data_IF_897854199850
#
_entry.id   IF_897854199850
#
_cell.length_a   1.000
_cell.length_b   1.000
_cell.length_c   1.000
_cell.angle_alpha   90.00
_cell.angle_beta   90.00
_cell.angle_gamma   90.00
#
_symmetry.space_group_name_H-M   'P 1'
#
loop_
_entity.id
_entity.type
_entity.pdbx_description
1 polymer ?
#
# COMPACT_ATOMS: atom_id res chain seq x y z
N UNK A 1 3.01 -1.00 -1.60
CA UNK A 1 4.57 -0.89 -1.31
C UNK A 1 4.66 -1.23 0.33
N UNK A 2 5.53 -1.80 0.10
CA UNK A 2 6.18 -2.31 2.12
C UNK A 2 7.14 -0.78 2.56
N UNK A 3 6.82 -0.03 3.28
CA UNK A 3 7.58 0.67 3.91
C UNK A 3 8.18 0.21 5.05
N UNK A 4 9.49 0.31 5.63
CA UNK A 4 10.21 -0.68 6.98
C UNK A 4 10.82 0.93 7.50
N UNK A 5 10.27 1.20 8.52
CA UNK A 5 10.59 2.32 9.46
C UNK A 5 11.76 1.60 10.66
N UNK A 6 12.40 1.94 10.93
CA UNK A 6 13.08 2.09 12.25
C UNK A 6 12.83 1.84 13.34
N UNK A 7 13.15 0.98 13.72
CA UNK A 7 12.08 0.90 15.45
C UNK A 7 13.10 -0.25 15.95
N UNK A 8 13.74 0.23 17.06
CA UNK A 8 15.01 -0.58 17.97
C UNK A 8 14.10 -1.98 18.65
N UNK A 9 14.16 -3.24 18.60
CA UNK A 9 14.36 -3.79 19.30
C UNK A 9 14.37 -5.70 18.34
N UNK A 10 15.51 -6.25 18.73
CA UNK A 10 15.88 -7.95 18.43
C UNK A 10 15.75 -8.69 19.31
N UNK A 11 14.80 -9.81 19.10
CA UNK A 11 15.55 -10.89 19.28
C UNK A 11 14.85 -12.46 18.48
N UNK A 12 15.86 -13.19 17.91
CA UNK A 12 15.76 -13.88 16.94
C UNK A 12 14.60 -15.60 17.15
N UNK A 13 13.85 -16.07 16.34
CA UNK A 13 14.16 -17.59 16.28
C UNK A 13 13.36 -18.15 14.78
N UNK A 14 13.73 -18.32 13.97
CA UNK A 14 13.33 -19.62 12.44
C UNK A 14 13.31 -20.98 12.79
N UNK A 15 12.07 -21.31 12.56
CA UNK A 15 11.58 -22.69 12.59
C UNK A 15 11.22 -23.38 11.08
N UNK A 16 11.82 -23.89 10.56
CA UNK A 16 11.59 -24.30 9.36
C UNK A 16 10.78 -25.33 9.20
N UNK A 17 9.83 -25.03 7.90
CA UNK A 17 8.61 -25.66 7.65
C UNK A 17 8.36 -26.12 5.80
N UNK A 18 8.74 -27.89 5.85
CA UNK A 18 8.75 -28.09 4.13
C UNK A 18 6.84 -28.03 3.70
N UNK A 19 7.06 -27.80 2.46
CA UNK A 19 6.13 -27.37 1.96
C UNK A 19 5.53 -29.16 1.08
N UNK A 20 4.14 -29.00 0.73
CA UNK A 20 3.95 -30.11 0.24
C UNK A 20 2.00 -29.44 -0.61
N UNK A 21 2.38 -28.96 -1.78
CA UNK A 21 0.62 -28.21 -1.86
C UNK A 21 -0.15 -29.69 -2.20
N UNK A 22 -1.24 -29.22 -1.80
CA UNK A 22 -2.75 -29.57 -2.18
C UNK A 22 -3.57 -28.52 -1.85
N UNK A 23 -4.57 -27.52 -2.36
CA UNK A 23 -4.91 -26.68 -2.19
C UNK A 23 -6.38 -27.73 -1.75
N UNK A 24 -6.70 -27.11 -0.51
CA UNK A 24 -7.45 -28.11 0.20
C UNK A 24 -9.09 -27.22 0.58
N UNK A 25 -10.20 -27.65 0.16
CA UNK A 25 -11.80 -27.12 -0.56
C UNK A 25 -11.84 -26.09 1.12
N UNK A 26 -12.76 -24.65 1.39
CA UNK A 26 -12.65 -24.13 2.34
C UNK A 26 -12.81 -24.40 3.81
N UNK A 27 -13.62 -25.85 3.75
CA UNK A 27 -13.61 -26.62 5.41
C UNK A 27 -12.58 -26.96 5.63
N UNK A 28 -11.37 -26.95 5.57
CA UNK A 28 -10.17 -27.13 6.35
C UNK A 28 -9.42 -25.78 7.44
N UNK A 29 -10.26 -24.81 7.49
CA UNK A 29 -10.45 -23.75 8.45
C UNK A 29 -10.84 -23.38 9.56
N UNK A 30 -10.67 -25.08 10.49
CA UNK A 30 -11.65 -24.73 11.54
C UNK A 30 -11.02 -24.11 13.17
N UNK A 31 -12.08 -23.00 13.08
CA UNK A 31 -11.99 -22.19 14.25
C UNK A 31 -11.14 -21.09 14.99
N UNK A 32 -12.17 -20.17 15.38
CA UNK A 32 -11.04 -18.70 15.94
C UNK A 32 -11.70 -17.36 15.45
N UNK A 33 -13.10 -17.67 15.21
CA UNK A 33 -13.89 -16.01 15.41
C UNK A 33 -16.02 -16.35 15.68
N UNK A 34 -16.03 -16.79 16.95
CA UNK A 34 -17.54 -16.62 16.83
C UNK A 34 -18.38 -15.59 15.99
N UNK A 35 -17.39 -14.74 15.86
CA UNK A 35 -18.50 -13.33 15.59
C UNK A 35 -17.81 -12.78 14.22
N UNK A 36 -17.37 -13.87 12.77
CA UNK A 36 -17.32 -13.66 11.46
C UNK A 36 -18.10 -14.68 10.69
N UNK A 37 -18.80 -15.77 11.77
CA UNK A 37 -19.58 -17.01 10.38
C UNK A 37 -20.98 -15.84 9.65
N UNK A 38 -21.12 -15.20 10.65
CA UNK A 38 -22.57 -14.58 10.30
C UNK A 38 -22.82 -14.04 9.17
N UNK A 39 -21.81 -13.10 9.26
CA UNK A 39 -21.91 -12.01 7.65
C UNK A 39 -21.25 -12.84 6.17
N UNK A 40 -20.77 -13.57 6.34
CA UNK A 40 -19.99 -14.11 5.37
C UNK A 40 -20.68 -15.15 4.58
N UNK A 41 -21.63 -15.80 5.25
CA UNK A 41 -22.85 -16.78 4.74
C UNK A 41 -24.34 -15.88 4.09
N UNK A 42 -23.82 -14.71 4.30
CA UNK A 42 -25.35 -13.35 4.37
C UNK A 42 -25.03 -13.17 3.13
N UNK A 43 -23.43 -12.42 3.05
CA UNK A 43 -23.36 -11.81 1.56
C UNK A 43 -23.26 -12.29 0.27
N UNK A 44 -23.53 -13.58 -0.17
CA UNK A 44 -24.01 -13.28 -1.50
C UNK A 44 -25.21 -13.86 -1.83
N UNK A 45 -26.30 -14.06 -1.08
CA UNK A 45 -27.55 -13.79 -0.92
C UNK A 45 -27.75 -12.13 -0.72
N UNK A 46 -27.16 -11.60 0.35
CA UNK A 46 -27.12 -10.17 0.05
C UNK A 46 -26.82 -9.31 -1.33
N UNK A 47 -26.05 -9.76 -2.02
CA UNK A 47 -25.34 -9.23 -3.74
C UNK A 47 -26.71 -9.39 -4.45
N UNK A 48 -27.24 -10.69 -4.46
CA UNK A 48 -27.76 -11.32 -5.07
C UNK A 48 -29.37 -10.68 -5.27
N UNK A 49 -29.62 -10.42 -3.94
CA UNK A 49 -31.00 -9.36 -3.75
C UNK A 49 -30.82 -8.25 -4.51
N UNK A 50 -29.25 -7.66 -4.06
CA UNK A 50 -29.16 -6.23 -3.99
C UNK A 50 -29.39 -5.90 -6.26
N UNK A 51 -28.67 -7.14 -6.90
CA UNK A 51 -28.53 -7.38 -8.00
C UNK A 51 -30.16 -7.50 -8.94
N UNK A 52 -30.78 -8.34 -8.24
CA UNK A 52 -32.28 -8.65 -8.88
C UNK A 52 -33.37 -7.44 -8.52
N UNK A 53 -32.82 -6.40 -7.51
CA UNK A 53 -33.78 -5.64 -7.26
C UNK A 53 -33.50 -4.44 -8.26
N UNK A 54 -32.18 -4.14 -8.67
CA UNK A 54 -31.71 -3.49 -9.46
C UNK A 54 -32.33 -3.81 -10.99
N UNK A 55 -32.21 -4.88 -11.28
CA UNK A 55 -32.70 -5.31 -12.39
C UNK A 55 -34.00 -5.38 -12.47
N UNK A 56 -34.73 -5.84 -11.65
CA UNK A 56 -36.73 -5.72 -11.69
C UNK A 56 -36.92 -4.36 -11.61
N UNK A 57 -36.13 -3.39 -11.53
CA UNK A 57 -36.53 -1.84 -10.97
C UNK A 57 -36.70 -0.84 -12.31
N UNK A 58 -35.93 -1.90 -13.36
CA UNK A 58 -35.48 -1.39 -14.84
C UNK A 58 -36.29 -1.89 -15.92
N UNK A 59 -36.79 -0.47 -16.30
CA UNK A 59 -37.80 -1.40 -17.30
C UNK A 59 -37.23 -1.35 -18.69
N UNK A 60 -36.80 -2.27 -19.55
CA UNK A 60 -35.77 -1.98 -21.07
C UNK A 60 -36.62 -0.82 -21.64
N UNK A 61 -38.06 -1.12 -21.94
CA UNK A 61 -38.71 -0.52 -22.91
C UNK A 61 -39.61 0.57 -22.67
N UNK A 62 -39.17 1.26 -21.84
CA UNK A 62 -39.35 2.81 -21.40
C UNK A 62 -38.58 3.15 -20.09
N UNK A 63 -37.52 2.89 -19.96
CA UNK A 63 -36.31 3.66 -19.04
C UNK A 63 -35.88 5.09 -20.00
N UNK A 64 -35.45 5.73 -18.71
CA UNK A 64 -34.63 7.18 -18.96
C UNK A 64 -33.14 6.65 -19.49
N UNK A 65 -32.21 7.53 -20.40
CA UNK A 65 -31.12 7.17 -20.65
C UNK A 65 -30.19 6.60 -19.28
N UNK A 66 -29.39 5.98 -19.28
CA UNK A 66 -28.70 5.32 -18.28
C UNK A 66 -29.18 4.53 -17.28
N UNK A 67 -30.37 4.72 -16.86
CA UNK A 67 -30.98 3.52 -16.31
C UNK A 67 -30.76 2.17 -16.48
N UNK A 68 -30.25 1.73 -17.58
CA UNK A 68 -29.77 0.45 -17.78
C UNK A 68 -28.34 0.30 -18.01
N UNK A 69 -27.83 0.96 -17.37
CA UNK A 69 -26.29 1.31 -17.48
C UNK A 69 -25.80 -0.27 -16.77
N UNK A 70 -24.48 -0.33 -17.05
CA UNK A 70 -23.60 -1.47 -15.89
C UNK A 70 -23.70 -0.76 -14.59
N UNK A 71 -23.62 -1.43 -13.88
CA UNK A 71 -23.67 -1.23 -12.34
C UNK A 71 -23.14 -1.61 -11.49
N UNK A 72 -22.29 -1.57 -10.78
CA UNK A 72 -21.53 -2.96 -9.63
C UNK A 72 -22.50 -2.60 -8.42
N UNK A 73 -22.11 -4.02 -7.44
CA UNK A 73 -22.56 -4.39 -6.27
C UNK A 73 -21.18 -4.59 -5.48
N UNK A 74 -21.14 -3.98 -4.72
CA UNK A 74 -19.34 -4.16 -3.41
C UNK A 74 -19.76 -4.61 -2.35
N UNK A 75 -19.48 -5.62 -1.58
CA UNK A 75 -19.62 -6.06 -0.53
C UNK A 75 -18.28 -5.21 0.32
N UNK A 76 -18.96 -4.00 0.93
CA UNK A 76 -17.74 -3.31 1.91
C UNK A 76 -17.42 -4.38 3.38
N UNK A 77 -18.34 -5.24 3.78
CA UNK A 77 -18.05 -6.39 4.46
C UNK A 77 -16.57 -7.34 4.33
N UNK A 78 -16.56 -7.10 2.94
CA UNK A 78 -15.28 -8.00 2.70
C UNK A 78 -13.99 -7.35 2.92
N UNK A 79 -13.83 -5.62 2.27
CA UNK A 79 -12.81 -4.68 2.96
C UNK A 79 -12.28 -4.71 4.48
N UNK A 80 -13.54 -4.81 4.98
CA UNK A 80 -13.16 -4.62 6.64
C UNK A 80 -12.79 -6.12 6.97
N UNK A 81 -13.13 -7.39 6.45
CA UNK A 81 -12.33 -8.91 7.06
C UNK A 81 -11.00 -8.79 6.52
N UNK A 82 -10.67 -8.35 5.28
CA UNK A 82 -9.31 -8.29 4.49
C UNK A 82 -8.59 -7.32 5.57
N UNK A 83 -9.04 -6.10 6.02
CA UNK A 83 -8.55 -5.56 7.21
C UNK A 83 -7.95 -6.19 8.32
N UNK A 84 -8.80 -6.94 8.90
CA UNK A 84 -8.92 -7.55 10.21
C UNK A 84 -7.99 -8.88 9.94
N UNK A 85 -8.07 -9.38 9.13
CA UNK A 85 -6.92 -10.79 8.51
C UNK A 85 -5.82 -9.85 8.32
N UNK A 86 -5.48 -8.25 8.03
CA UNK A 86 -4.22 -8.17 7.83
C UNK A 86 -3.77 -7.76 9.45
N UNK A 87 -4.73 -7.37 10.15
CA UNK A 87 -3.96 -6.87 12.01
C UNK A 87 -3.90 -8.35 12.10
N UNK A 88 -4.26 -9.13 12.34
CA UNK A 88 -4.28 -10.71 12.72
C UNK A 88 -2.84 -11.02 12.70
N UNK A 89 -2.51 -11.39 10.77
CA UNK A 89 -1.38 -12.17 10.28
C UNK A 89 -0.17 -11.40 10.31
N UNK A 90 -0.06 -9.44 10.20
CA UNK A 90 1.08 -8.64 9.78
C UNK A 90 0.75 -7.65 11.21
N UNK A 91 0.97 -8.26 12.56
CA UNK A 91 0.29 -7.38 13.69
C UNK A 91 1.41 -6.30 13.97
N UNK A 92 3.02 -6.37 13.23
CA UNK A 92 4.10 -5.27 12.87
C UNK A 92 3.77 -4.55 12.13
N UNK A 93 3.24 -4.63 10.88
CA UNK A 93 3.05 -4.03 9.58
C UNK A 93 1.43 -2.94 9.77
N UNK A 94 1.80 -2.12 9.63
CA UNK A 94 0.53 -1.11 9.07
C UNK A 94 0.26 -0.90 7.97
N UNK A 95 -1.08 -1.10 7.79
CA UNK A 95 -1.54 -1.16 6.27
C UNK A 95 -1.12 0.38 5.70
N UNK A 96 -0.95 0.74 4.37
CA UNK A 96 -1.06 1.93 3.60
C UNK A 96 -1.74 1.71 2.61
N UNK A 97 -2.96 1.52 2.62
CA UNK A 97 -3.74 1.67 1.21
C UNK A 97 -3.71 1.95 -0.31
N UNK A 98 -3.34 1.33 -0.77
CA UNK A 98 -2.89 1.61 -2.16
C UNK A 98 -3.92 2.36 -3.04
N UNK A 99 -4.36 3.55 -3.12
CA UNK A 99 -5.56 4.21 -3.44
C UNK A 99 -5.81 4.07 -5.43
N UNK A 100 -4.57 3.72 -5.81
CA UNK A 100 -4.72 3.76 -7.50
C UNK A 100 -5.63 2.15 -7.87
N UNK A 101 -5.33 1.22 -6.56
CA UNK A 101 -6.81 -0.09 -7.21
C UNK A 101 -7.69 0.35 -6.92
N UNK A 102 -8.17 1.11 -6.08
CA UNK A 102 -10.00 1.10 -6.15
C UNK A 102 -9.74 2.76 -5.66
N UNK A 103 -10.32 3.34 -5.81
CA UNK A 103 -10.30 4.92 -5.09
C UNK A 103 -11.76 5.11 -4.67
N UNK A 104 -13.04 4.29 -5.06
CA UNK A 104 -13.84 4.36 -4.19
C UNK A 104 -13.93 5.30 -2.77
N UNK A 105 -14.83 6.27 -2.64
CA UNK A 105 -15.33 6.98 -1.29
C UNK A 105 -15.38 5.76 -0.54
N UNK A 106 -16.35 5.24 -0.08
CA UNK A 106 -16.75 4.36 1.02
C UNK A 106 -15.96 3.88 1.40
N UNK A 107 -14.69 2.57 0.33
CA UNK A 107 -13.48 2.06 0.79
C UNK A 107 -12.64 2.83 1.33
N UNK A 108 -12.19 4.20 0.74
CA UNK A 108 -11.19 5.04 1.90
C UNK A 108 -11.77 5.76 2.88
N UNK A 109 -12.90 5.74 3.00
CA UNK A 109 -14.10 5.89 4.48
C UNK A 109 -13.36 5.11 5.48
N UNK A 110 -14.12 3.68 4.92
CA UNK A 110 -13.90 2.53 6.20
C UNK A 110 -12.24 2.25 6.52
N UNK A 111 -11.80 2.15 5.63
CA UNK A 111 -10.56 2.01 5.99
C UNK A 111 -9.38 3.18 6.85
N UNK A 112 -9.99 4.33 6.10
CA UNK A 112 -9.65 5.62 7.35
C UNK A 112 -9.96 5.69 8.63
N UNK A 113 -11.19 4.93 9.03
CA UNK A 113 -12.17 4.70 10.09
C UNK A 113 -11.42 3.77 10.84
N UNK A 114 -11.04 2.39 10.15
CA UNK A 114 -10.50 1.44 11.25
C UNK A 114 -8.73 1.91 11.27
N UNK A 115 -8.32 2.53 10.77
CA UNK A 115 -6.98 2.99 11.35
C UNK A 115 -5.99 2.89 10.46
N UNK A 116 -6.29 2.29 8.77
CA UNK A 116 -5.42 2.26 7.73
C UNK A 116 -4.38 3.61 7.48
N UNK A 117 -3.27 3.93 6.89
CA UNK A 117 -3.23 5.01 6.15
C UNK A 117 -2.83 4.79 4.89
N UNK A 118 -2.46 5.67 3.74
CA UNK A 118 -2.59 5.35 2.53
C UNK A 118 -1.49 5.61 1.84
N UNK A 119 -1.48 4.71 0.74
CA UNK A 119 -0.18 5.14 -0.20
C UNK A 119 -0.85 6.01 -1.79
N UNK A 120 -0.48 7.22 -1.79
CA UNK A 120 -1.03 7.90 -2.79
C UNK A 120 0.54 8.10 -3.78
N UNK A 121 0.05 8.24 -5.29
CA UNK A 121 0.57 8.54 -6.21
C UNK A 121 0.57 9.77 -7.23
N UNK A 122 -0.71 10.42 -6.82
CA UNK A 122 -1.25 11.86 -7.60
C UNK A 122 -1.39 12.71 -6.13
N UNK A 123 -1.77 14.22 -6.54
CA UNK A 123 -2.05 15.05 -6.58
C UNK A 123 -3.46 14.65 -5.49
N UNK A 124 -4.30 14.27 -6.56
CA UNK A 124 -5.37 14.09 -6.74
C UNK A 124 -6.01 13.29 -5.66
N UNK A 125 -5.13 11.95 -5.28
CA UNK A 125 -5.37 11.08 -4.89
C UNK A 125 -5.35 11.49 -3.11
N UNK A 126 -4.09 12.36 -2.98
CA UNK A 126 -3.75 13.21 -1.86
C UNK A 126 -4.97 13.68 -1.17
N UNK A 127 -5.30 14.67 -2.25
CA UNK A 127 -6.86 15.24 -1.96
C UNK A 127 -7.98 14.79 -1.54
N UNK A 128 -8.17 13.67 -2.22
CA UNK A 128 -9.27 12.49 -2.15
C UNK A 128 -8.91 11.87 -1.07
N UNK A 129 -8.20 11.51 -0.16
CA UNK A 129 -7.75 10.82 1.17
C UNK A 129 -8.04 11.90 2.37
N UNK A 130 -7.63 13.09 1.81
CA UNK A 130 -7.51 14.41 2.71
C UNK A 130 -9.29 15.18 3.42
N UNK A 131 -9.99 14.52 2.07
CA UNK A 131 -11.25 15.04 1.98
C UNK A 131 -12.27 14.14 2.98
N UNK A 132 -11.72 12.84 3.48
CA UNK A 132 -12.06 11.90 4.18
C UNK A 132 -11.87 12.12 5.54
N UNK A 133 -11.16 13.26 6.12
CA UNK A 133 -10.72 13.18 7.38
C UNK A 133 -9.28 12.76 7.99
N UNK A 134 -8.51 12.07 6.78
CA UNK A 134 -7.41 11.06 7.62
C UNK A 134 -6.46 12.66 7.53
N UNK A 135 -5.88 11.89 9.24
CA UNK A 135 -4.48 12.95 8.85
C UNK A 135 -3.44 12.87 8.20
N UNK A 136 -2.91 14.18 7.52
CA UNK A 136 -1.90 13.90 6.61
C UNK A 136 -0.25 12.89 7.31
N UNK A 137 -0.59 12.18 8.56
CA UNK A 137 0.71 11.96 9.40
C UNK A 137 0.28 9.99 8.77
N UNK A 138 -0.99 10.16 8.04
CA UNK A 138 -1.25 8.26 7.66
C UNK A 138 -0.91 8.52 6.10
N UNK A 139 -0.88 9.55 5.29
CA UNK A 139 -0.18 9.30 3.97
C UNK A 139 1.32 9.65 3.59
N UNK A 140 1.12 8.41 2.60
CA UNK A 140 2.94 8.10 2.21
C UNK A 140 2.54 8.74 0.81
N UNK A 141 3.19 9.80 -0.01
CA UNK A 141 3.49 10.18 -1.39
C UNK A 141 4.38 9.17 -2.43
N UNK A 142 3.92 7.97 -2.23
CA UNK A 142 4.65 6.65 -2.68
C UNK A 142 5.05 6.75 -4.20
N UNK A 143 5.10 8.13 -4.77
CA UNK A 143 5.77 8.16 -6.12
C UNK A 143 7.08 8.68 -6.14
N UNK A 144 8.39 7.62 -6.34
CA UNK A 144 9.55 8.15 -6.51
C UNK A 144 9.92 9.87 -7.40
N UNK A 145 9.09 9.76 -8.12
CA UNK A 145 9.53 10.76 -9.46
C UNK A 145 8.48 11.79 -9.30
N UNK A 146 7.88 13.14 -8.54
CA UNK A 146 6.78 14.12 -8.59
C UNK A 146 7.39 15.67 -8.96
N UNK A 147 6.24 15.84 -9.43
CA UNK A 147 6.06 17.35 -10.01
C UNK A 147 6.36 17.95 -9.43
N UNK A 148 7.08 19.21 -9.56
CA UNK A 148 7.68 20.19 -8.50
C UNK A 148 6.16 20.59 -7.86
N UNK A 149 5.44 21.30 -8.95
CA UNK A 149 3.73 22.21 -8.37
C UNK A 149 3.05 21.00 -7.22
N UNK A 150 3.10 19.88 -7.64
CA UNK A 150 2.48 19.01 -6.83
C UNK A 150 3.70 18.41 -5.51
N UNK A 151 4.69 18.71 -5.59
CA UNK A 151 5.31 18.63 -4.40
C UNK A 151 5.46 20.07 -3.20
N UNK A 152 5.08 21.18 -4.30
CA UNK A 152 4.51 22.14 -3.52
C UNK A 152 3.05 22.07 -2.83
N UNK A 153 2.53 21.77 -3.38
CA UNK A 153 0.80 21.25 -2.72
C UNK A 153 1.35 20.73 -1.38
N UNK A 154 1.70 19.10 -1.69
CA UNK A 154 2.36 18.15 -0.43
C UNK A 154 2.42 18.81 0.74
N UNK A 155 3.55 19.46 0.34
CA UNK A 155 4.07 20.53 1.47
C UNK A 155 3.42 21.23 2.09
N UNK A 156 2.02 21.94 1.41
CA UNK A 156 1.47 22.99 2.00
C UNK A 156 -0.03 21.73 2.64
N UNK A 157 -0.07 20.93 2.68
CA UNK A 157 -0.91 19.66 3.39
C UNK A 157 -0.39 19.23 4.22
N UNK A 158 0.63 19.21 4.54
CA UNK A 158 2.00 18.42 5.90
C UNK A 158 1.72 17.33 5.53
N UNK A 159 1.98 16.64 4.60
CA UNK A 159 2.30 15.07 3.60
C UNK A 159 3.97 15.56 4.03
N UNK A 160 4.42 14.63 4.85
CA UNK A 160 5.71 14.44 4.99
C UNK A 160 6.36 13.13 4.40
N UNK A 161 5.47 12.35 4.28
CA UNK A 161 6.37 10.65 4.24
C UNK A 161 6.13 10.79 2.58
N UNK A 162 7.59 10.52 2.06
CA UNK A 162 7.29 10.55 0.71
C UNK A 162 8.22 9.13 -0.06
N UNK A 163 8.49 9.09 -1.53
CA UNK A 163 9.61 8.17 -1.49
C UNK A 163 10.43 8.65 -2.45
N UNK A 164 11.31 8.23 -2.46
CA UNK A 164 12.50 8.52 -3.59
C UNK A 164 13.59 7.54 -4.30
N UNK A 165 14.01 7.64 -5.27
CA UNK A 165 15.28 6.26 -5.68
C UNK A 165 15.98 7.08 -6.86
N UNK A 166 16.06 8.57 -7.21
CA UNK A 166 17.08 9.26 -7.21
C UNK A 166 17.45 10.62 -7.09
N UNK A 167 19.19 11.12 -7.57
CA UNK A 167 19.43 12.31 -7.34
C UNK A 167 18.82 13.44 -6.89
N UNK A 168 17.83 13.62 -8.43
CA UNK A 168 17.18 14.96 -8.89
C UNK A 168 15.68 14.72 -8.26
N UNK A 169 15.73 13.82 -7.54
CA UNK A 169 14.47 13.98 -6.36
C UNK A 169 14.30 14.48 -4.97
N UNK A 170 16.20 14.02 -4.51
CA UNK A 170 16.64 14.58 -3.60
C UNK A 170 16.60 16.09 -3.39
N UNK A 171 17.43 16.87 -4.80
CA UNK A 171 17.13 18.31 -5.33
C UNK A 171 15.96 18.68 -5.37
N UNK A 172 15.02 18.51 -5.57
CA UNK A 172 13.78 18.53 -5.87
C UNK A 172 12.83 18.57 -4.28
N UNK A 173 13.50 17.78 -3.90
CA UNK A 173 12.54 17.87 -2.27
C UNK A 173 13.74 18.61 -1.33
N UNK A 174 14.87 18.78 -1.48
CA UNK A 174 15.54 20.41 -0.41
C UNK A 174 14.96 21.76 -1.02
N UNK A 175 15.03 21.64 -2.02
CA UNK A 175 14.27 22.75 -2.41
C UNK A 175 12.72 23.28 -1.83
N UNK A 176 11.95 22.57 -2.28
CA UNK A 176 10.06 22.47 -2.08
C UNK A 176 10.23 21.91 -0.80
N UNK A 177 10.23 20.78 -0.54
CA UNK A 177 10.29 20.18 1.12
C UNK A 177 10.74 19.69 1.60
N UNK A 178 11.62 20.53 2.42
CA UNK A 178 12.97 20.07 2.94
C UNK A 178 12.66 19.45 4.50
N UNK A 179 11.73 19.62 4.95
CA UNK A 179 11.13 18.77 5.95
C UNK A 179 10.21 17.84 6.06
N UNK A 180 10.62 17.03 4.74
CA UNK A 180 10.31 15.85 3.83
C UNK A 180 10.49 14.22 5.07
N UNK A 181 10.29 13.39 5.39
CA UNK A 181 10.79 12.20 5.93
C UNK A 181 10.95 11.44 4.49
N UNK A 182 11.74 10.65 4.18
CA UNK A 182 11.99 10.00 3.18
C UNK A 182 11.96 8.78 3.14
N UNK A 183 11.89 8.08 2.63
CA UNK A 183 12.27 6.33 2.11
C UNK A 183 12.91 5.66 1.14
N UNK A 184 14.23 5.49 1.05
CA UNK A 184 14.82 5.05 -0.08
C UNK A 184 14.09 3.98 -0.67
N UNK A 185 13.05 4.03 -1.43
CA UNK A 185 12.92 2.69 -3.02
C UNK A 185 13.83 2.35 -2.99
N UNK A 186 14.35 0.53 -2.35
CA UNK A 186 14.90 0.15 -3.34
C UNK A 186 14.40 -0.71 -4.80
N UNK A 187 15.02 -1.26 -5.49
CA UNK A 187 15.15 -2.63 -6.50
C UNK A 187 14.64 -3.73 -5.92
N UNK A 188 14.07 -4.58 -6.55
CA UNK A 188 13.64 -5.88 -6.01
C UNK A 188 13.73 -6.68 -7.30
N UNK A 189 13.78 -8.00 -6.58
CA UNK A 189 13.64 -9.12 -7.91
C UNK A 189 11.92 -9.58 -8.43
N UNK A 190 11.56 -9.30 -9.32
CA UNK A 190 9.90 -9.09 -9.73
C UNK A 190 9.46 -9.62 -11.05
N UNK A 191 10.67 -11.14 -11.04
CA UNK A 191 10.64 -11.98 -12.19
C UNK A 191 9.47 -12.41 -12.39
N UNK A 192 8.81 -13.17 -11.28
CA UNK A 192 7.93 -13.70 -10.45
C UNK A 192 6.54 -12.89 -10.58
N UNK A 193 6.57 -11.43 -10.57
CA UNK A 193 5.55 -10.66 -10.39
C UNK A 193 4.56 -10.61 -12.07
N UNK A 194 3.07 -10.25 -11.60
CA UNK A 194 2.18 -10.00 -12.86
C UNK A 194 2.15 -8.73 -13.82
N UNK A 195 3.07 -7.98 -12.99
CA UNK A 195 3.03 -6.72 -13.24
C UNK A 195 4.91 -5.62 -12.83
N UNK A 196 5.99 -5.98 -13.77
CA UNK A 196 7.35 -5.70 -13.14
C UNK A 196 7.41 -4.11 -12.92
N UNK A 197 7.44 -3.79 -12.00
CA UNK A 197 7.66 -2.19 -11.61
C UNK A 197 9.21 -2.08 -11.51
N UNK A 198 10.21 -2.71 -11.08
CA UNK A 198 11.60 -2.81 -11.06
C UNK A 198 12.27 -2.25 -12.28
N UNK A 199 12.17 -2.43 -13.28
CA UNK A 199 11.96 -1.68 -14.60
C UNK A 199 12.03 -0.36 -14.55
N UNK A 200 11.45 0.45 -13.20
CA UNK A 200 11.14 1.98 -13.81
C UNK A 200 11.38 2.35 -12.08
N UNK A 201 11.39 1.71 -11.53
CA UNK A 201 11.37 2.33 -10.00
C UNK A 201 12.84 1.33 -9.33
N UNK A 202 13.41 2.15 -8.23
CA UNK A 202 14.08 1.74 -7.30
C UNK A 202 15.83 2.10 -7.41
N UNK A 203 15.95 2.08 -6.44
CA UNK A 203 17.59 2.03 -6.78
C UNK A 203 18.13 1.31 -6.35
N UNK A 204 19.04 0.35 -7.17
CA UNK A 204 19.83 -0.63 -7.26
C UNK A 204 21.05 -0.71 -6.38
N UNK A 205 21.26 -1.99 -5.45
CA UNK A 205 21.93 -2.00 -4.36
C UNK A 205 23.19 -1.11 -4.52
N UNK A 206 23.73 -1.19 -5.97
CA UNK A 206 24.97 -0.18 -6.18
C UNK A 206 25.35 1.00 -5.88
N UNK A 207 23.78 2.13 -6.09
CA UNK A 207 23.88 3.27 -6.06
C UNK A 207 23.28 3.76 -4.82
N UNK A 208 22.57 2.58 -3.71
CA UNK A 208 22.16 2.92 -2.55
C UNK A 208 22.69 4.23 -1.28
N UNK A 209 24.19 3.69 -1.57
CA UNK A 209 25.24 4.61 -0.53
C UNK A 209 25.67 5.52 -1.35
N UNK A 210 25.43 5.86 -2.64
CA UNK A 210 25.83 7.83 -3.12
C UNK A 210 24.29 8.43 -2.63
N UNK A 211 23.09 7.92 -3.04
CA UNK A 211 22.07 8.48 -2.80
C UNK A 211 22.04 8.78 -1.05
N UNK A 212 22.26 7.79 -0.22
CA UNK A 212 22.62 8.40 1.35
C UNK A 212 23.12 9.42 1.38
N UNK A 213 24.27 9.33 0.86
CA UNK A 213 26.05 10.05 1.03
C UNK A 213 25.11 12.10 0.36
N UNK A 214 24.10 11.73 -0.60
CA UNK A 214 23.73 12.99 -1.29
C UNK A 214 22.94 13.13 0.00
N UNK A 215 21.98 12.49 0.21
CA UNK A 215 20.51 12.98 1.27
C UNK A 215 21.34 13.72 2.56
N UNK A 216 22.17 12.65 2.98
CA UNK A 216 22.95 13.73 4.35
C UNK A 216 23.81 15.06 3.71
N UNK A 217 24.73 15.23 2.85
CA UNK A 217 25.12 16.38 2.13
C UNK A 217 23.85 17.30 1.93
N UNK A 218 22.93 16.86 1.66
CA UNK A 218 21.68 18.03 1.62
C UNK A 218 20.88 18.22 2.74
N UNK A 219 21.16 17.66 4.19
CA UNK A 219 20.50 17.64 5.31
C UNK A 219 19.10 17.35 5.28
N UNK A 220 19.32 16.37 4.35
CA UNK A 220 17.78 15.74 4.24
C UNK A 220 17.34 14.41 5.48
N UNK A 221 16.39 14.44 5.85
CA UNK A 221 15.52 13.50 6.76
C UNK A 221 15.23 11.77 5.99
N UNK A 222 16.43 10.86 6.06
CA UNK A 222 16.02 9.51 5.70
C UNK A 222 15.38 8.88 6.77
N UNK A 223 14.11 8.85 6.86
CA UNK A 223 13.39 8.50 7.84
C UNK A 223 13.25 6.79 7.29
N UNK A 224 13.87 6.38 6.58
CA UNK A 224 13.34 4.74 6.25
C UNK A 224 13.71 3.89 4.94
N UNK A 225 13.10 3.00 4.67
CA UNK A 225 13.60 2.38 3.06
C UNK A 225 12.31 1.73 2.58
N UNK A 226 12.06 1.76 1.53
CA UNK A 226 10.68 0.99 1.07
C UNK A 226 11.00 -0.05 -0.11
N UNK A 227 10.54 -0.65 -0.70
CA UNK A 227 10.01 -1.94 -1.59
C UNK A 227 8.86 -2.18 -2.22
N UNK A 228 8.93 -2.63 -3.46
CA UNK A 228 7.59 -3.38 -4.08
C UNK A 228 8.24 -4.66 -4.90
N UNK A 229 7.52 -5.53 -4.08
CA UNK A 229 8.29 -6.67 -4.80
C UNK A 229 7.24 -7.12 -6.38
N UNK A 230 7.07 -6.09 -6.89
CA UNK A 230 5.55 -6.44 -8.24
C UNK A 230 4.40 -6.95 -7.66
N UNK A 231 3.42 -6.30 -8.56
CA UNK A 231 1.84 -6.89 -8.42
C UNK A 231 1.51 -8.17 -8.74
N UNK A 232 0.74 -9.23 -8.03
CA UNK A 232 0.88 -9.99 -8.11
C UNK A 232 1.94 -11.19 -7.41
N UNK A 233 2.83 -10.96 -6.90
CA UNK A 233 4.24 -11.69 -6.72
C UNK A 233 3.67 -12.80 -5.94
N UNK A 234 3.77 -14.34 -6.52
CA UNK A 234 3.89 -15.38 -5.94
C UNK A 234 4.58 -16.15 -5.32
N UNK A 235 6.08 -15.64 -5.66
CA UNK A 235 7.38 -16.15 -4.80
C UNK A 235 7.16 -15.49 -3.31
N UNK A 236 7.32 -15.79 -2.03
CA UNK A 236 7.50 -15.26 -0.54
C UNK A 236 8.89 -14.82 -0.48
N UNK A 237 9.83 -15.80 -1.39
CA UNK A 237 11.22 -15.34 -1.00
C UNK A 237 12.00 -14.11 -1.50
N UNK A 238 10.80 -13.61 -2.46
CA UNK A 238 11.49 -11.96 -3.37
C UNK A 238 10.78 -11.53 -1.66
N UNK A 239 10.07 -11.68 -0.30
CA UNK A 239 9.95 -10.47 0.15
C UNK A 239 11.08 -10.32 1.01
N UNK A 240 11.72 -11.98 1.34
CA UNK A 240 12.70 -12.51 2.58
C UNK A 240 13.96 -11.71 1.70
N UNK A 241 14.26 -11.63 0.17
CA UNK A 241 15.27 -10.88 0.11
C UNK A 241 15.46 -9.57 -0.01
N UNK A 242 14.29 -8.93 -0.50
CA UNK A 242 13.76 -7.26 0.03
C UNK A 242 13.91 -6.85 1.20
N UNK A 243 13.09 -7.62 2.49
CA UNK A 243 13.89 -6.65 3.66
C UNK A 243 15.24 -7.34 4.04
N UNK A 244 15.96 -8.82 3.59
CA UNK A 244 17.54 -8.62 3.64
C UNK A 244 17.56 -7.42 3.10
N UNK A 245 18.04 -7.07 2.04
CA UNK A 245 18.55 -5.90 1.18
C UNK A 245 17.99 -4.34 1.76
N UNK A 246 16.77 -4.29 2.39
CA UNK A 246 16.76 -2.89 3.18
C UNK A 246 17.09 -3.02 4.38
N UNK A 247 17.79 -4.12 4.87
CA UNK A 247 18.32 -4.17 6.27
C UNK A 247 20.03 -3.48 5.74
N UNK A 248 20.32 -3.99 5.01
CA UNK A 248 21.54 -3.27 4.28
C UNK A 248 21.86 -2.16 4.36
N UNK A 249 20.81 -1.45 3.50
CA UNK A 249 20.46 -0.16 3.14
C UNK A 249 20.43 0.35 4.64
N UNK A 250 20.06 0.35 5.67
CA UNK A 250 19.86 0.41 7.08
C UNK A 250 21.07 0.78 7.44
N UNK A 251 22.11 -0.63 7.13
CA UNK A 251 23.08 -0.60 7.91
C UNK A 251 24.08 0.67 7.47
N UNK A 252 24.03 0.70 5.88
CA UNK A 252 24.56 1.58 5.14
C UNK A 252 24.92 3.15 5.71
N UNK A 253 23.63 3.40 6.27
CA UNK A 253 22.71 4.81 6.31
C UNK A 253 23.22 4.69 8.03
N UNK A 254 23.83 3.96 8.68
CA UNK A 254 23.92 4.26 10.20
C UNK A 254 25.67 4.57 10.23
N UNK A 255 26.15 3.82 9.14
CA UNK A 255 27.58 4.12 8.87
C UNK A 255 28.48 5.25 8.15
N UNK A 256 27.20 6.34 7.71
CA UNK A 256 27.49 7.77 7.38
C UNK A 256 27.48 8.72 8.37
#
# INVERSE_FOLDING_TARGET
MATIAASNTITDEYAAVTTNYRIKPAAAYEDGAEHAQDGERKTPAMIGAALQKHIEGVDPDNCEPGEEDAFFVADIGEVYRQHMRWKKNLPRVTPHYAIKCNPDPMVLRLLGALGAGFDCASKAEIEQVLKTGVEPSRIIYAQPCKTKSYLRYTAKQNVKQMTFDNTDELYKVKELCPEAELYLRILTDDSASLCRLSQKFGASMGNTQELLALAKELDLNIAGVAFHVGSGATDPSAFVQAVRDARTVFDQAIDL
#
